data_IF_763890628409
#
_entry.id   IF_763890628409
#
_cell.length_a   1.000
_cell.length_b   1.000
_cell.length_c   1.000
_cell.angle_alpha   90.00
_cell.angle_beta   90.00
_cell.angle_gamma   90.00
#
_symmetry.space_group_name_H-M   'P 1'
#
loop_
_entity.id
_entity.type
_entity.pdbx_description
1 polymer ?
#
# COMPACT_ATOMS: atom_id res chain seq x y z
N UNK A 1 -22.35 16.53 -12.95
CA UNK A 1 -20.74 16.23 -12.09
C UNK A 1 -20.99 14.83 -11.32
N UNK A 2 -20.56 13.91 -11.86
CA UNK A 2 -20.30 12.46 -11.97
C UNK A 2 -19.20 12.27 -10.72
N UNK A 3 -18.98 11.67 -9.49
CA UNK A 3 -18.01 11.37 -8.76
C UNK A 3 -17.32 10.18 -9.88
N UNK A 4 -15.81 10.10 -9.12
CA UNK A 4 -14.94 9.24 -10.20
C UNK A 4 -14.58 8.32 -8.81
N UNK A 5 -14.26 7.02 -9.14
CA UNK A 5 -14.26 6.20 -7.68
C UNK A 5 -12.76 5.89 -7.87
N UNK A 6 -12.45 6.46 -6.72
CA UNK A 6 -11.27 5.91 -5.99
C UNK A 6 -10.84 4.60 -6.05
N UNK A 7 -10.31 4.15 -7.01
CA UNK A 7 -9.99 2.82 -6.41
C UNK A 7 -8.31 2.29 -6.38
N UNK A 8 -8.54 2.58 -4.57
CA UNK A 8 -7.64 1.80 -4.08
C UNK A 8 -8.55 1.53 -2.21
N UNK A 9 -9.99 2.22 -2.46
CA UNK A 9 -10.77 1.38 -1.24
C UNK A 9 -11.87 0.67 -1.88
N UNK A 10 -11.88 -0.61 -1.55
CA UNK A 10 -13.53 -1.61 -1.90
C UNK A 10 -14.40 -0.67 -1.83
N UNK A 11 -15.05 0.25 -1.99
CA UNK A 11 -16.22 1.07 -1.72
C UNK A 11 -17.51 -0.42 -2.20
N UNK A 12 -18.12 -1.33 -1.55
CA UNK A 12 -19.34 -1.89 -1.33
C UNK A 12 -20.55 -1.20 -0.83
N UNK A 13 -21.13 -0.88 -1.52
CA UNK A 13 -23.17 -0.59 -1.57
C UNK A 13 -23.17 -0.56 0.25
N UNK A 14 -23.82 0.06 1.01
CA UNK A 14 -24.42 0.07 1.70
C UNK A 14 -25.55 -0.89 1.98
N UNK A 15 -25.14 -2.37 2.56
CA UNK A 15 -26.24 -3.00 2.48
C UNK A 15 -26.06 -4.28 3.65
N UNK A 16 -26.95 -4.12 5.42
CA UNK A 16 -26.44 -4.41 5.96
C UNK A 16 -26.68 -5.94 6.45
N UNK A 17 -25.27 -6.12 6.57
CA UNK A 17 -24.67 -7.47 7.24
C UNK A 17 -23.63 -6.80 7.75
N UNK A 18 -23.32 -7.29 9.13
CA UNK A 18 -21.90 -6.84 9.71
C UNK A 18 -20.97 -7.46 9.23
N UNK A 19 -20.41 -6.73 8.01
CA UNK A 19 -19.29 -7.04 7.72
C UNK A 19 -18.27 -6.83 8.51
N UNK A 20 -17.50 -7.77 9.16
CA UNK A 20 -16.25 -7.20 9.75
C UNK A 20 -14.95 -7.49 8.84
N UNK A 21 -14.49 -5.80 9.49
CA UNK A 21 -13.35 -5.51 8.81
C UNK A 21 -12.61 -6.19 9.60
N UNK A 22 -11.25 -6.58 8.58
CA UNK A 22 -10.19 -7.79 8.84
C UNK A 22 -8.75 -6.88 8.11
N UNK A 23 -8.21 -6.55 9.12
CA UNK A 23 -6.89 -6.39 8.79
C UNK A 23 -5.94 -7.34 8.94
N UNK A 24 -5.06 -7.84 7.60
CA UNK A 24 -4.41 -8.34 7.28
C UNK A 24 -2.49 -7.49 7.58
N UNK A 25 -2.32 -8.18 7.68
CA UNK A 25 -0.53 -7.52 8.11
C UNK A 25 0.63 -8.69 8.04
N UNK A 26 1.65 -8.23 7.63
CA UNK A 26 2.59 -9.02 7.34
C UNK A 26 3.56 -8.91 8.12
N UNK A 27 3.71 -10.25 8.93
CA UNK A 27 4.74 -10.52 10.27
C UNK A 27 6.13 -10.80 9.68
N UNK A 28 6.69 -10.56 8.84
CA UNK A 28 7.80 -10.73 8.73
C UNK A 28 8.72 -9.51 9.15
N UNK A 29 9.85 -9.64 9.18
CA UNK A 29 10.93 -9.31 8.62
C UNK A 29 11.82 -8.39 9.27
N UNK A 30 13.01 -9.22 9.75
CA UNK A 30 14.58 -8.51 9.25
C UNK A 30 15.05 -9.66 8.98
N UNK A 31 15.49 -9.80 8.53
CA UNK A 31 17.04 -10.90 7.87
C UNK A 31 18.06 -11.78 8.71
N UNK A 32 17.58 -10.97 10.28
CA UNK A 32 17.76 -11.73 11.36
C UNK A 32 16.49 -12.98 12.21
N UNK A 33 15.56 -12.48 11.69
CA UNK A 33 13.90 -13.36 12.62
C UNK A 33 13.15 -12.80 11.03
N UNK A 34 13.31 -13.74 10.03
CA UNK A 34 12.23 -13.91 8.93
C UNK A 34 11.17 -14.34 9.07
N UNK A 35 9.79 -13.64 9.50
CA UNK A 35 8.74 -14.12 9.52
C UNK A 35 7.89 -14.33 8.15
N UNK A 36 6.94 -16.19 8.02
CA UNK A 36 6.41 -16.75 7.26
C UNK A 36 5.26 -16.76 7.17
N UNK A 37 4.54 -15.37 7.64
CA UNK A 37 3.18 -15.52 8.00
C UNK A 37 2.31 -14.14 7.56
N UNK A 38 1.45 -14.35 7.37
CA UNK A 38 0.16 -12.97 7.15
C UNK A 38 -1.04 -13.48 8.57
N UNK A 39 -0.45 -12.22 9.36
CA UNK A 39 -1.60 -12.35 10.17
C UNK A 39 -3.14 -11.82 10.26
N UNK A 40 -4.39 -12.61 10.02
CA UNK A 40 -5.44 -11.24 10.11
C UNK A 40 -6.13 -11.30 11.47
N UNK A 41 -6.55 -9.99 11.25
CA UNK A 41 -7.16 -9.66 12.94
C UNK A 41 -8.71 -8.87 12.83
N UNK A 42 -9.78 -9.36 13.54
CA UNK A 42 -10.88 -9.23 13.56
C UNK A 42 -10.90 -7.80 14.00
N UNK A 43 -10.95 -6.46 13.72
CA UNK A 43 -11.27 -5.03 13.70
C UNK A 43 -11.81 -4.77 14.57
N UNK A 44 -13.38 -5.62 14.79
CA UNK A 44 -14.18 -4.93 16.08
C UNK A 44 -14.22 -5.64 17.15
N UNK A 45 -13.62 -7.15 16.88
CA UNK A 45 -13.56 -7.70 18.28
C UNK A 45 -12.27 -7.27 18.53
N UNK A 46 -11.37 -6.97 17.86
CA UNK A 46 -9.43 -7.29 18.41
C UNK A 46 -9.16 -8.73 18.39
N UNK A 47 -9.57 -9.47 17.71
CA UNK A 47 -9.16 -10.85 17.97
C UNK A 47 -8.39 -11.29 16.86
N UNK A 48 -7.32 -11.75 16.85
CA UNK A 48 -6.13 -12.42 16.14
C UNK A 48 -6.40 -13.86 15.49
N UNK A 49 -6.85 -13.76 14.75
CA UNK A 49 -7.12 -15.14 13.96
C UNK A 49 -5.96 -16.13 13.50
N UNK A 50 -5.95 -16.86 13.22
CA UNK A 50 -4.96 -18.04 12.85
C UNK A 50 -4.15 -17.59 11.51
N UNK A 51 -2.62 -17.35 11.75
CA UNK A 51 -1.86 -17.04 10.77
C UNK A 51 -1.90 -17.61 9.74
N UNK A 52 -1.63 -16.90 8.55
CA UNK A 52 -1.40 -17.55 7.05
C UNK A 52 0.03 -17.86 6.83
N UNK A 53 0.40 -19.01 6.54
CA UNK A 53 2.10 -18.99 6.34
C UNK A 53 1.95 -18.72 4.26
N UNK A 54 2.58 -18.06 3.94
CA UNK A 54 2.97 -18.01 2.45
C UNK A 54 4.24 -17.86 2.22
N UNK A 55 5.33 -17.94 2.76
CA UNK A 55 6.69 -17.77 2.57
C UNK A 55 7.59 -16.76 3.18
N UNK A 56 8.83 -16.59 2.73
CA UNK A 56 9.90 -15.88 3.74
C UNK A 56 9.73 -14.81 3.27
N UNK A 57 10.18 -13.52 4.32
CA UNK A 57 9.56 -12.18 4.16
C UNK A 57 8.72 -11.82 3.49
N UNK A 58 7.45 -12.19 3.87
CA UNK A 58 6.33 -11.03 3.35
C UNK A 58 6.28 -9.24 3.46
N UNK A 59 6.36 -8.94 2.25
CA UNK A 59 6.40 -7.33 2.20
C UNK A 59 5.49 -6.23 2.38
N UNK A 60 4.47 -6.69 1.57
CA UNK A 60 3.50 -6.04 1.07
C UNK A 60 2.21 -7.02 0.65
N UNK A 61 1.19 -6.16 0.88
CA UNK A 61 -0.32 -6.74 0.13
C UNK A 61 -1.21 -5.69 -0.31
N UNK A 62 -1.73 -6.09 -1.14
CA UNK A 62 -3.10 -5.81 -1.85
C UNK A 62 -4.33 -6.65 -1.66
N UNK A 63 -5.71 -5.98 -2.19
CA UNK A 63 -6.43 -6.89 -2.30
C UNK A 63 -6.52 -6.78 -4.17
N UNK A 64 -6.98 -8.05 -4.43
CA UNK A 64 -7.80 -8.16 -6.18
C UNK A 64 -8.99 -7.44 -5.94
N UNK A 65 -9.13 -6.92 -7.46
CA UNK A 65 -10.35 -6.05 -8.40
C UNK A 65 -11.46 -7.11 -7.03
N UNK A 66 -12.32 -6.01 -6.56
CA UNK A 66 -13.45 -6.14 -5.63
C UNK A 66 -13.43 -7.33 -4.38
N UNK A 67 -12.04 -7.42 -4.19
CA UNK A 67 -11.59 -7.91 -2.94
C UNK A 67 -11.71 -9.26 -2.23
N UNK A 68 -12.06 -10.40 -3.64
CA UNK A 68 -12.12 -11.44 -3.70
C UNK A 68 -10.26 -12.62 -2.92
N UNK A 69 -9.58 -11.71 -3.00
CA UNK A 69 -8.39 -12.30 -3.48
C UNK A 69 -7.40 -11.54 -2.34
N UNK A 70 -6.80 -11.65 -1.37
CA UNK A 70 -5.45 -10.91 -1.05
C UNK A 70 -4.38 -11.24 -1.65
N UNK A 71 -3.52 -10.45 -1.82
CA UNK A 71 -1.90 -10.68 -2.99
C UNK A 71 -1.46 -10.08 -1.95
N UNK A 72 0.49 -11.30 -1.55
CA UNK A 72 0.79 -10.83 -0.90
C UNK A 72 2.45 -11.23 -1.41
N UNK A 73 3.53 -10.22 -1.46
CA UNK A 73 4.73 -10.65 -1.78
C UNK A 73 5.47 -11.34 -1.15
N UNK A 74 6.53 -12.39 -1.39
CA UNK A 74 7.61 -12.80 -0.60
C UNK A 74 8.94 -12.19 -1.18
N UNK A 75 9.59 -11.39 0.08
CA UNK A 75 11.20 -10.75 -0.69
C UNK A 75 12.52 -12.43 -0.14
N UNK A 76 11.74 -13.17 -0.12
CA UNK A 76 12.83 -14.40 0.85
C UNK A 76 12.44 -15.30 -0.33
N UNK A 77 12.31 -15.04 -1.08
CA UNK A 77 11.69 -16.75 -2.28
C UNK A 77 11.25 -15.67 -3.67
N UNK A 78 11.36 -14.77 -3.99
CA UNK A 78 10.45 -13.98 -4.94
C UNK A 78 9.39 -14.32 -5.55
N UNK A 79 8.58 -14.52 -4.75
CA UNK A 79 7.02 -15.00 -5.38
C UNK A 79 5.94 -14.00 -4.69
N UNK A 80 5.05 -13.99 -5.31
CA UNK A 80 3.75 -13.10 -5.19
C UNK A 80 2.95 -14.49 -5.00
N UNK A 81 2.10 -14.37 -3.86
CA UNK A 81 0.88 -15.42 -3.59
C UNK A 81 -0.39 -14.92 -3.16
N UNK A 82 -1.15 -15.53 -3.89
CA UNK A 82 -3.14 -15.25 -3.41
C UNK A 82 -3.23 -15.70 -2.81
N UNK A 83 -3.95 -15.33 -1.51
CA UNK A 83 -4.31 -15.55 -0.16
C UNK A 83 -6.28 -15.74 -0.36
N UNK A 84 -6.84 -16.66 -0.61
CA UNK A 84 -8.52 -16.45 -0.36
C UNK A 84 -8.37 -16.58 1.22
N UNK A 85 -9.37 -14.68 1.23
CA UNK A 85 -9.18 -14.71 2.79
C UNK A 85 -10.67 -14.99 3.38
N UNK A 86 -11.66 -15.92 2.58
CA UNK A 86 -12.42 -17.02 3.57
C UNK A 86 -12.48 -18.16 3.74
N UNK A 87 -11.13 -18.59 2.97
CA UNK A 87 -10.50 -20.23 3.73
C UNK A 87 -9.35 -20.07 4.27
N UNK A 88 -8.45 -18.54 4.45
CA UNK A 88 -6.97 -18.43 5.15
C UNK A 88 -6.10 -19.24 4.08
N UNK A 89 -6.53 -19.79 2.80
CA UNK A 89 -5.52 -21.08 2.43
C UNK A 89 -5.05 -20.21 0.72
N UNK A 90 -3.78 -20.42 0.95
CA UNK A 90 -2.91 -19.80 -0.34
C UNK A 90 -3.38 -20.62 -1.94
N UNK A 91 -3.98 -19.95 -2.36
CA UNK A 91 -4.79 -20.44 -3.89
C UNK A 91 -3.71 -20.31 -5.03
N UNK A 92 -3.28 -19.35 -5.03
CA UNK A 92 -2.09 -19.16 -6.31
C UNK A 92 -0.92 -18.28 -6.09
N UNK A 93 -0.21 -18.77 -6.69
CA UNK A 93 1.56 -18.31 -6.56
C UNK A 93 2.30 -17.91 -8.14
N UNK A 94 3.05 -17.05 -8.12
CA UNK A 94 3.71 -17.07 -9.56
C UNK A 94 5.34 -16.04 -8.85
N UNK A 95 6.30 -16.91 -9.63
CA UNK A 95 7.67 -15.88 -9.22
C UNK A 95 7.93 -14.52 -9.67
N UNK A 96 8.22 -13.86 -9.46
CA UNK A 96 8.37 -12.30 -9.75
C UNK A 96 10.20 -12.28 -9.97
N UNK A 97 10.59 -10.52 -9.58
CA UNK A 97 12.12 -10.67 -9.80
C UNK A 97 12.46 -10.56 -8.22
N UNK A 98 13.84 -10.61 -8.22
CA UNK A 98 14.44 -10.78 -6.95
C UNK A 98 13.80 -8.89 -6.06
N UNK A 99 14.21 -9.60 -4.91
CA UNK A 99 13.24 -9.22 -3.63
C UNK A 99 12.40 -8.04 -3.78
N UNK A 100 10.80 -8.48 -4.00
CA UNK A 100 10.02 -7.75 -4.08
C UNK A 100 9.61 -7.19 -2.92
N UNK A 101 9.02 -5.84 -2.99
CA UNK A 101 8.56 -4.84 -1.90
C UNK A 101 7.65 -4.47 -1.70
N UNK A 102 7.20 -3.99 -3.09
CA UNK A 102 5.71 -3.75 -3.60
C UNK A 102 4.44 -4.65 -4.20
N UNK A 103 3.27 -4.58 -4.39
CA UNK A 103 2.37 -5.07 -5.11
C UNK A 103 1.37 -3.55 -4.97
N UNK A 104 0.27 -3.88 -6.05
CA UNK A 104 -0.46 -2.95 -6.92
C UNK A 104 -1.50 -3.68 -7.80
N UNK A 105 -2.59 -3.23 -7.42
CA UNK A 105 -3.61 -3.93 -8.67
C UNK A 105 -4.00 -3.15 -9.44
N UNK A 106 -3.95 -3.42 -10.97
CA UNK A 106 -4.37 -2.66 -11.72
C UNK A 106 -5.67 -2.91 -12.54
N UNK A 107 -6.74 -2.33 -13.10
CA UNK A 107 -7.52 -2.97 -13.84
C UNK A 107 -7.06 -3.20 -15.39
N UNK A 108 -7.85 -4.21 -15.62
CA UNK A 108 -7.95 -4.92 -16.93
C UNK A 108 -7.49 -6.57 -16.85
N UNK A 109 -6.39 -7.09 -17.62
CA UNK A 109 -6.34 -8.92 -16.95
C UNK A 109 -7.41 -9.57 -17.65
N UNK A 110 -7.19 -11.11 -17.88
CA UNK A 110 -7.58 -12.12 -18.56
C UNK A 110 -8.75 -11.74 -17.11
N UNK A 111 -10.43 -12.43 -17.65
CA UNK A 111 -11.59 -12.33 -16.81
C UNK A 111 -11.42 -11.17 -15.87
N UNK A 112 -11.32 -10.28 -16.34
CA UNK A 112 -11.50 -8.78 -15.26
C UNK A 112 -10.56 -8.82 -13.99
N UNK A 113 -9.64 -10.31 -13.44
CA UNK A 113 -8.95 -9.87 -12.07
C UNK A 113 -8.71 -9.27 -12.11
N UNK A 114 -7.73 -8.43 -13.17
CA UNK A 114 -6.50 -7.26 -12.58
C UNK A 114 -5.40 -8.09 -13.09
N UNK A 115 -4.55 -6.80 -13.20
CA UNK A 115 -2.87 -6.77 -13.37
C UNK A 115 -2.34 -6.87 -11.92
N UNK A 116 -1.78 -7.87 -11.14
CA UNK A 116 -0.89 -7.35 -10.12
C UNK A 116 0.56 -6.72 -10.56
N UNK A 117 0.94 -5.71 -10.02
CA UNK A 117 2.20 -5.16 -10.41
C UNK A 117 3.26 -5.37 -9.64
N UNK A 118 4.41 -6.06 -9.76
CA UNK A 118 5.26 -6.05 -8.58
C UNK A 118 6.30 -5.72 -8.74
N UNK A 119 6.65 -4.14 -7.69
CA UNK A 119 8.10 -3.70 -7.45
C UNK A 119 9.48 -4.60 -7.32
N UNK A 120 10.27 -5.17 -7.99
CA UNK A 120 11.05 -5.81 -7.19
C UNK A 120 12.89 -5.25 -7.34
N UNK A 121 12.85 -4.92 -5.89
CA UNK A 121 14.08 -4.16 -5.36
C UNK A 121 15.30 -3.96 -6.04
N UNK A 122 15.71 -5.72 -5.96
CA UNK A 122 17.03 -5.92 -5.96
C UNK A 122 17.36 -5.83 -8.11
N UNK A 123 15.99 -6.13 -8.65
CA UNK A 123 15.74 -5.88 -9.80
C UNK A 123 15.47 -4.99 -10.76
N UNK A 124 15.25 -3.95 -10.37
CA UNK A 124 15.11 -2.18 -10.78
C UNK A 124 14.19 -2.60 -11.74
N UNK A 125 13.20 -3.29 -11.28
CA UNK A 125 12.02 -3.41 -12.31
C UNK A 125 10.64 -3.81 -11.49
N UNK A 126 9.50 -3.96 -12.15
CA UNK A 126 7.89 -4.49 -12.13
C UNK A 126 7.79 -5.72 -12.91
N UNK A 127 7.37 -6.47 -12.22
CA UNK A 127 7.15 -7.39 -12.98
C UNK A 127 5.03 -7.54 -12.99
N UNK A 128 4.57 -7.19 -14.50
CA UNK A 128 3.00 -7.47 -14.39
C UNK A 128 2.82 -8.81 -14.37
N UNK A 129 1.66 -9.29 -13.73
CA UNK A 129 1.04 -10.46 -13.59
C UNK A 129 -0.33 -10.44 -13.88
N UNK A 130 -0.63 -11.07 -15.03
CA UNK A 130 -1.77 -11.12 -15.15
C UNK A 130 -2.85 -11.89 -14.08
N UNK A 131 -3.52 -12.04 -13.64
CA UNK A 131 -4.40 -12.62 -12.27
C UNK A 131 -5.22 -13.96 -12.71
N UNK A 132 -5.87 -13.35 -13.71
CA UNK A 132 -6.78 -14.80 -14.43
C UNK A 132 -6.26 -15.87 -14.87
N UNK A 133 -4.91 -15.53 -15.20
CA UNK A 133 -3.90 -16.75 -15.69
C UNK A 133 -3.06 -16.96 -15.09
N UNK A 134 -2.82 -16.06 -14.39
CA UNK A 134 -1.41 -16.72 -12.86
C UNK A 134 -0.13 -16.14 -13.59
N UNK A 135 0.04 -15.77 -15.13
CA UNK A 135 0.93 -15.76 -15.80
C UNK A 135 1.90 -14.44 -15.69
N UNK A 136 3.29 -14.52 -15.92
CA UNK A 136 4.17 -13.32 -15.45
C UNK A 136 3.89 -12.32 -17.06
N UNK A 137 4.17 -11.16 -17.09
CA UNK A 137 4.28 -10.33 -18.60
C UNK A 137 5.87 -10.32 -18.33
N UNK A 138 6.62 -9.45 -19.56
CA UNK A 138 7.89 -8.99 -19.81
C UNK A 138 7.96 -7.95 -18.89
N UNK A 139 9.21 -7.85 -17.88
CA UNK A 139 9.73 -7.22 -16.73
C UNK A 139 9.54 -5.50 -17.08
N UNK A 140 9.06 -4.49 -16.83
CA UNK A 140 9.18 -3.37 -16.86
C UNK A 140 10.31 -2.51 -16.21
N UNK A 141 11.73 -2.60 -17.10
CA UNK A 141 12.45 -1.55 -15.79
C UNK A 141 12.27 0.14 -15.49
N UNK A 142 12.30 0.09 -14.26
CA UNK A 142 12.21 1.63 -13.63
C UNK A 142 13.63 2.46 -13.20
N UNK A 143 13.44 3.08 -12.52
CA UNK A 143 14.67 3.73 -11.28
C UNK A 143 15.24 2.67 -10.62
N UNK A 144 16.31 2.49 -9.81
CA UNK A 144 16.93 1.99 -8.67
C UNK A 144 15.80 1.82 -7.60
N UNK A 145 16.10 0.58 -7.22
CA UNK A 145 15.32 0.17 -5.79
C UNK A 145 14.00 0.61 -5.34
N UNK A 146 13.43 0.06 -6.29
CA UNK A 146 11.70 0.81 -6.17
C UNK A 146 10.83 -0.43 -5.32
N UNK A 147 10.40 0.73 -4.55
CA UNK A 147 10.10 0.29 -3.30
C UNK A 147 8.54 0.36 -2.76
N UNK A 148 7.58 1.30 -3.70
CA UNK A 148 6.24 1.08 -2.99
C UNK A 148 5.83 1.78 -4.87
N UNK A 149 4.75 1.22 -5.01
CA UNK A 149 3.40 1.55 -5.80
C UNK A 149 2.56 1.37 -5.99
N UNK A 150 1.92 2.63 -6.71
CA UNK A 150 0.38 2.84 -6.94
C UNK A 150 -0.13 3.26 -7.98
N UNK A 151 -1.62 2.83 -8.31
CA UNK A 151 -2.07 2.91 -9.66
C UNK A 151 -3.27 3.94 -9.63
N UNK A 152 -3.24 5.24 -10.73
CA UNK A 152 -4.38 5.96 -10.86
C UNK A 152 -4.89 5.75 -12.16
N UNK A 153 -5.85 5.63 -12.21
CA UNK A 153 -7.26 5.09 -12.83
C UNK A 153 -7.75 6.20 -13.25
N UNK A 154 -7.95 6.97 -14.75
CA UNK A 154 -8.85 8.19 -14.99
C UNK A 154 -10.10 7.77 -15.11
N UNK A 155 -10.81 8.71 -15.33
CA UNK A 155 -12.59 8.42 -15.63
C UNK A 155 -12.45 8.13 -16.89
N UNK A 156 -11.73 8.27 -18.01
CA UNK A 156 -11.51 7.35 -18.93
C UNK A 156 -11.26 5.57 -19.28
N UNK A 157 -10.91 5.10 -17.86
CA UNK A 157 -10.69 4.16 -18.19
C UNK A 157 -9.15 3.97 -18.29
N UNK A 158 -8.40 4.65 -18.44
CA UNK A 158 -6.62 4.70 -19.10
C UNK A 158 -5.84 4.46 -17.41
N UNK A 159 -4.95 3.89 -16.98
CA UNK A 159 -4.36 3.40 -15.83
C UNK A 159 -3.02 3.61 -16.19
N UNK A 160 -2.32 4.61 -14.78
CA UNK A 160 -1.08 4.58 -15.07
C UNK A 160 -0.26 4.46 -13.66
N UNK A 161 0.20 3.26 -13.69
CA UNK A 161 1.14 3.09 -11.90
C UNK A 161 2.28 3.68 -12.06
N UNK A 162 2.44 4.20 -10.78
CA UNK A 162 3.30 5.14 -10.41
C UNK A 162 4.49 4.47 -9.34
N UNK A 163 5.45 4.53 -9.49
CA UNK A 163 6.93 3.29 -8.94
C UNK A 163 7.90 4.53 -8.27
N UNK A 164 7.75 4.41 -7.00
CA UNK A 164 8.95 4.86 -6.23
C UNK A 164 10.07 4.27 -6.11
N UNK A 165 11.03 4.96 -6.65
CA UNK A 165 12.26 4.45 -6.99
C UNK A 165 13.30 5.24 -5.90
N UNK A 166 13.22 4.47 -4.64
CA UNK A 166 14.01 4.72 -3.83
C UNK A 166 15.61 4.89 -3.87
N UNK A 167 16.32 4.39 -4.74
CA UNK A 167 17.81 4.50 -5.20
C UNK A 167 17.56 5.54 -6.02
N UNK A 168 17.10 6.05 -6.82
CA UNK A 168 16.83 7.35 -8.08
C UNK A 168 15.94 8.71 -7.41
N UNK A 169 15.69 8.56 -6.26
CA UNK A 169 14.87 9.74 -6.18
C UNK A 169 14.08 10.21 -6.87
N UNK A 170 13.14 9.23 -7.30
CA UNK A 170 12.44 9.58 -8.75
C UNK A 170 11.04 8.87 -8.03
N UNK A 171 10.12 9.15 -9.34
CA UNK A 171 8.83 8.24 -9.42
C UNK A 171 8.71 7.94 -10.98
N UNK A 172 9.10 6.60 -11.43
CA UNK A 172 8.57 6.40 -12.55
C UNK A 172 6.82 6.03 -12.66
N UNK A 173 6.53 6.85 -13.70
CA UNK A 173 5.14 6.58 -14.41
C UNK A 173 5.22 5.35 -15.52
N UNK A 174 4.08 4.08 -15.30
CA UNK A 174 4.37 3.11 -16.05
C UNK A 174 2.88 3.59 -17.16
N UNK A 175 2.79 3.50 -18.28
CA UNK A 175 1.48 3.42 -19.04
C UNK A 175 0.94 1.91 -19.12
N UNK A 176 -0.14 1.66 -18.99
CA UNK A 176 -0.63 0.08 -18.35
C UNK A 176 -1.45 0.22 -19.74
N UNK A 177 -1.64 0.83 -20.46
CA UNK A 177 -2.31 0.29 -21.93
C UNK A 177 -0.75 -0.24 -22.74
N UNK A 178 -0.40 0.22 -22.57
CA UNK A 178 1.36 -0.01 -23.39
C UNK A 178 2.26 -0.94 -22.32
N UNK A 179 2.35 -1.19 -21.05
CA UNK A 179 3.09 -2.12 -20.33
C UNK A 179 4.46 -1.40 -20.49
N UNK A 180 4.70 -0.05 -20.64
CA UNK A 180 5.79 0.85 -20.55
C UNK A 180 5.91 1.87 -19.56
N UNK A 181 7.54 2.17 -19.38
CA UNK A 181 7.77 3.12 -18.56
C UNK A 181 7.96 4.65 -19.33
N UNK A 182 7.54 5.29 -18.41
CA UNK A 182 7.69 7.10 -18.80
C UNK A 182 9.06 7.25 -18.49
N UNK A 183 9.40 8.87 -18.43
CA UNK A 183 10.31 9.84 -17.97
C UNK A 183 10.21 9.06 -16.74
N UNK A 184 11.31 9.24 -16.09
CA UNK A 184 11.48 9.63 -14.29
C UNK A 184 11.23 11.04 -13.97
N UNK A 185 10.21 10.80 -12.80
CA UNK A 185 9.98 12.29 -12.36
C UNK A 185 10.41 12.38 -11.24
N UNK A 186 11.48 13.89 -11.08
CA UNK A 186 12.30 13.82 -9.87
C UNK A 186 11.35 14.15 -8.68
N UNK A 187 11.58 13.76 -7.22
CA UNK A 187 10.89 14.28 -6.14
C UNK A 187 12.29 14.25 -5.39
N UNK A 188 11.57 14.04 -3.35
CA UNK A 188 12.65 14.37 -2.91
C UNK A 188 13.72 13.03 -2.22
N UNK A 189 14.73 13.21 -1.65
CA UNK A 189 15.48 12.09 -1.33
C UNK A 189 15.01 10.89 -0.62
N UNK A 190 14.99 9.69 -1.23
CA UNK A 190 14.66 8.18 -0.30
C UNK A 190 12.94 8.16 -0.73
N UNK A 191 12.46 8.14 -1.41
CA UNK A 191 10.44 8.42 -1.59
C UNK A 191 10.32 6.74 -1.43
N UNK A 192 9.82 6.51 -0.25
CA UNK A 192 9.83 5.11 0.50
C UNK A 192 8.10 4.84 0.29
N UNK A 193 7.21 5.89 0.45
CA UNK A 193 5.44 5.48 0.20
C UNK A 193 5.17 6.29 -0.90
N UNK A 194 4.56 5.62 -1.52
CA UNK A 194 3.31 6.55 -2.39
C UNK A 194 1.87 6.27 -2.51
N UNK A 195 0.65 7.10 -2.49
CA UNK A 195 -0.42 7.10 -2.58
C UNK A 195 -1.08 7.86 -3.39
N UNK A 196 -2.45 7.07 -4.47
CA UNK A 196 -3.48 8.18 -4.65
C UNK A 196 -4.58 8.86 -4.11
N UNK A 197 -4.19 9.84 -4.23
CA UNK A 197 -5.68 10.83 -3.59
C UNK A 197 -6.43 11.72 -4.74
N UNK A 198 -7.24 11.03 -5.48
CA UNK A 198 -7.86 11.97 -6.86
C UNK A 198 -7.46 11.97 -7.52
N UNK A 199 -6.75 12.78 -8.40
CA UNK A 199 -5.99 13.53 -9.72
C UNK A 199 -4.11 13.90 -8.75
N UNK A 200 -3.98 13.76 -7.48
CA UNK A 200 -2.96 13.55 -7.51
C UNK A 200 -2.37 12.49 -7.19
N UNK A 201 -0.96 12.31 -7.01
CA UNK A 201 -0.39 11.17 -5.97
C UNK A 201 1.11 11.69 -5.32
N UNK A 202 0.62 11.37 -4.21
CA UNK A 202 1.42 11.72 -2.77
C UNK A 202 2.78 10.68 -2.51
N UNK A 203 3.59 11.41 -2.61
CA UNK A 203 5.08 10.83 -2.37
C UNK A 203 5.78 10.82 -1.25
N UNK A 204 6.08 10.06 -0.26
CA UNK A 204 6.61 10.93 0.62
C UNK A 204 8.00 10.01 0.94
N UNK A 205 8.74 11.37 1.26
CA UNK A 205 10.32 11.16 0.69
C UNK A 205 11.20 11.31 2.42
N UNK A 206 11.51 9.59 2.77
CA UNK A 206 12.31 9.53 3.78
C UNK A 206 13.00 10.13 4.77
N UNK A 207 13.85 10.69 2.98
CA UNK A 207 15.24 10.53 3.32
C UNK A 207 15.04 12.10 3.92
N UNK A 208 14.22 13.41 3.50
CA UNK A 208 14.26 15.16 4.56
C UNK A 208 13.18 15.16 4.66
N UNK A 209 12.24 13.96 4.92
CA UNK A 209 10.88 14.52 5.71
C UNK A 209 9.86 15.27 5.15
N UNK A 210 9.70 14.61 3.79
CA UNK A 210 8.79 15.67 3.01
C UNK A 210 7.74 14.78 2.59
N UNK A 211 6.85 15.52 1.63
CA UNK A 211 5.62 14.64 0.67
C UNK A 211 5.83 15.75 -0.83
N UNK A 212 6.34 14.95 -1.66
CA UNK A 212 5.98 15.74 -3.02
C UNK A 212 4.64 15.46 -3.60
N UNK A 213 3.83 16.12 -4.34
CA UNK A 213 3.10 15.68 -4.85
C UNK A 213 3.34 15.49 -6.74
N UNK A 214 2.66 14.71 -6.92
CA UNK A 214 2.37 14.74 -8.47
C UNK A 214 1.27 14.67 -9.33
N UNK A 215 0.80 15.06 -10.15
CA UNK A 215 -0.47 15.41 -10.82
C UNK A 215 -0.41 14.22 -11.65
N UNK A 216 -1.35 13.29 -11.32
CA UNK A 216 -1.58 12.09 -12.06
C UNK A 216 -1.70 12.33 -13.57
N UNK A 217 -2.73 13.46 -14.01
CA UNK A 217 -2.72 13.10 -15.58
C UNK A 217 -1.91 13.89 -16.63
N UNK A 218 -1.00 15.11 -15.45
CA UNK A 218 0.07 15.88 -16.71
C UNK A 218 1.60 14.85 -15.90
N UNK A 219 1.73 14.12 -15.00
CA UNK A 219 3.14 13.88 -14.56
C UNK A 219 3.86 14.99 -14.26
N UNK A 220 3.38 16.54 -13.83
CA UNK A 220 3.80 17.12 -13.28
C UNK A 220 4.34 16.91 -11.72
N UNK A 221 5.50 16.97 -11.11
CA UNK A 221 5.47 17.74 -9.76
C UNK A 221 5.05 18.25 -9.43
N UNK A 222 4.54 18.95 -7.98
CA UNK A 222 4.35 20.15 -7.20
C UNK A 222 5.34 20.43 -6.31
N UNK A 223 5.55 21.50 -5.81
CA UNK A 223 6.15 22.15 -4.85
C UNK A 223 6.31 20.68 -3.56
N UNK A 224 7.27 20.28 -2.76
CA UNK A 224 7.20 19.20 -1.62
C UNK A 224 7.32 20.09 -0.54
N UNK A 225 6.41 19.52 0.39
CA UNK A 225 5.88 20.13 2.05
C UNK A 225 6.61 19.46 2.88
N UNK A 226 7.10 20.08 3.81
CA UNK A 226 7.64 19.15 4.97
C UNK A 226 6.69 18.29 6.12
N UNK A 227 7.34 17.08 6.23
CA UNK A 227 6.67 16.70 7.23
C UNK A 227 7.38 16.91 8.76
N UNK A 228 6.95 16.45 10.03
CA UNK A 228 7.72 16.24 11.56
C UNK A 228 7.78 15.11 11.43
N UNK A 229 7.63 14.04 10.42
CA UNK A 229 8.44 12.40 10.41
C UNK A 229 8.63 12.09 9.16
N UNK A 230 9.80 11.07 8.80
CA UNK A 230 9.94 10.49 8.24
C UNK A 230 8.86 9.18 7.75
N UNK A 231 8.54 9.85 6.25
CA UNK A 231 7.59 8.56 5.93
C UNK A 231 7.50 8.06 5.68
N UNK A 232 6.76 6.83 6.35
CA UNK A 232 6.95 4.85 5.89
C UNK A 232 5.62 4.55 5.17
N UNK A 233 4.53 4.85 5.54
CA UNK A 233 3.50 4.75 4.75
C UNK A 233 1.97 6.06 4.55
N UNK A 234 1.67 6.19 3.73
CA UNK A 234 0.55 6.62 3.63
C UNK A 234 -0.82 6.00 3.30
N UNK A 235 -2.12 6.62 3.79
CA UNK A 235 -3.14 6.36 3.55
C UNK A 235 -4.05 7.29 3.44
N UNK A 236 -4.75 7.43 2.20
CA UNK A 236 -5.85 8.17 1.80
C UNK A 236 -7.18 8.49 3.00
N UNK A 237 -8.23 9.22 3.02
CA UNK A 237 -9.81 8.70 3.15
C UNK A 237 -10.13 8.36 1.65
N UNK A 238 -11.15 8.19 2.14
CA UNK A 238 -12.15 7.02 0.91
C UNK A 238 -12.99 8.58 0.59
N UNK A 239 -12.75 9.43 0.96
CA UNK A 239 -13.42 10.97 0.08
C UNK A 239 -12.25 11.78 -0.25
N UNK A 240 -11.14 11.02 -0.33
CA UNK A 240 -10.03 11.81 -1.09
C UNK A 240 -9.41 12.84 -0.44
N UNK A 241 -10.01 13.72 0.38
CA UNK A 241 -9.76 15.06 1.14
C UNK A 241 -8.75 14.73 1.85
N UNK A 242 -8.30 13.86 2.58
CA UNK A 242 -6.96 13.96 3.47
C UNK A 242 -6.09 12.53 3.39
N UNK A 243 -4.94 12.52 3.62
CA UNK A 243 -3.98 11.33 3.61
C UNK A 243 -3.45 11.77 4.83
N UNK A 244 -3.28 9.82 5.52
CA UNK A 244 -2.76 10.23 6.98
C UNK A 244 -1.01 9.53 6.70
N UNK A 245 -0.50 10.35 6.50
CA UNK A 245 1.33 9.61 6.94
C UNK A 245 1.89 9.59 8.11
N UNK A 246 2.25 8.08 8.15
CA UNK A 246 2.64 7.35 9.51
C UNK A 246 4.59 7.39 9.43
N UNK A 247 5.08 7.22 10.54
CA UNK A 247 6.74 7.71 10.36
C UNK A 247 7.14 7.88 11.54
N UNK A 248 8.25 7.17 12.35
CA UNK A 248 8.85 7.59 13.07
C UNK A 248 8.07 7.19 14.14
N UNK A 249 7.33 7.57 15.51
CA UNK A 249 6.71 7.88 16.33
C UNK A 249 4.88 8.91 15.92
N UNK A 250 5.00 8.86 14.80
CA UNK A 250 3.23 9.79 14.71
C UNK A 250 2.93 9.00 13.43
N UNK A 251 1.81 9.99 13.63
CA UNK A 251 0.94 9.89 12.45
C UNK A 251 0.40 11.14 12.06
N UNK A 252 0.60 11.78 10.85
CA UNK A 252 0.17 13.20 10.56
C UNK A 252 -0.90 13.46 9.12
N UNK A 253 -2.21 14.38 9.84
CA UNK A 253 -3.11 14.17 8.68
C UNK A 253 -2.60 15.63 7.68
N UNK A 254 -2.59 15.38 6.15
CA UNK A 254 -2.40 16.15 5.65
C UNK A 254 -3.68 16.39 4.35
N UNK A 255 -3.80 17.66 4.39
CA UNK A 255 -5.12 17.42 3.27
C UNK A 255 -4.54 17.51 1.50
N UNK A 256 -4.83 16.64 0.74
CA UNK A 256 -4.75 16.32 -0.30
C UNK A 256 -4.87 17.40 -1.77
N UNK A 257 -5.62 18.57 -0.87
CA UNK A 257 -5.76 20.14 -1.45
C UNK A 257 -5.30 20.88 -0.86
N UNK A 258 -3.65 21.64 -1.57
CA UNK A 258 -2.77 23.00 -0.80
C UNK A 258 -2.34 22.06 0.14
N UNK A 259 -2.19 20.82 0.71
CA UNK A 259 -1.15 20.31 1.15
C UNK A 259 -1.10 20.56 2.29
N UNK A 260 -1.84 21.08 2.88
CA UNK A 260 -1.84 21.53 4.50
C UNK A 260 -1.31 20.96 5.25
N UNK A 261 -0.53 20.94 6.58
CA UNK A 261 0.19 19.84 7.38
C UNK A 261 -0.74 19.92 8.18
N UNK A 262 -1.06 18.95 9.23
CA UNK A 262 -2.02 18.69 10.21
C UNK A 262 -1.03 18.79 11.69
N UNK A 263 -1.74 18.71 12.59
CA UNK A 263 -0.69 18.73 14.08
C UNK A 263 -0.19 17.23 14.22
N UNK A 264 0.53 16.18 14.13
CA UNK A 264 1.13 15.00 14.76
C UNK A 264 0.19 14.62 16.01
N UNK A 265 -0.28 13.47 15.63
CA UNK A 265 -0.88 12.23 16.52
C UNK A 265 0.17 11.53 17.06
N UNK A 266 1.03 11.43 18.67
CA UNK A 266 2.19 10.58 18.81
C UNK A 266 1.56 9.56 19.19
N UNK A 267 2.39 8.49 18.59
CA UNK A 267 2.18 7.09 18.99
C UNK A 267 3.29 6.10 20.13
N UNK A 268 2.70 4.83 20.59
CA UNK A 268 3.52 4.50 21.39
C UNK A 268 4.90 3.76 20.94
N UNK A 269 5.08 3.77 19.68
CA UNK A 269 6.46 2.95 18.64
C UNK A 269 6.62 3.42 17.61
N UNK A 270 7.03 3.30 16.94
CA UNK A 270 7.79 3.59 15.49
C UNK A 270 6.88 2.88 14.75
N UNK A 271 6.46 3.40 14.11
CA UNK A 271 5.16 3.12 12.87
C UNK A 271 6.27 2.80 11.81
N UNK A 272 5.44 1.47 10.95
CA UNK A 272 5.53 1.12 9.69
C UNK A 272 5.17 1.30 8.78
N UNK A 273 3.51 1.03 8.90
CA UNK A 273 2.51 0.97 7.72
C UNK A 273 1.53 1.36 8.48
N UNK A 274 0.64 1.66 7.37
CA UNK A 274 -0.88 2.49 7.91
C UNK A 274 -1.78 2.12 7.12
N UNK A 275 -3.37 1.61 7.67
CA UNK A 275 -4.00 1.31 6.79
C UNK A 275 -5.44 2.16 7.46
N UNK A 276 -6.50 2.49 6.57
CA UNK A 276 -7.76 3.45 6.68
C UNK A 276 -8.95 2.19 7.00
N UNK A 277 -9.71 2.22 7.65
CA UNK A 277 -11.18 1.88 7.91
C UNK A 277 -11.95 1.98 6.51
N UNK A 278 -12.45 1.40 6.22
CA UNK A 278 -13.72 1.51 4.72
C UNK A 278 -14.38 2.62 5.02
N UNK A 279 -14.80 3.17 6.46
CA UNK A 279 -15.67 3.97 6.91
C UNK A 279 -15.01 5.12 7.30
N UNK A 280 -13.48 5.14 7.45
CA UNK A 280 -12.80 6.81 7.46
C UNK A 280 -12.53 6.66 8.84
N UNK A 281 -13.23 6.23 9.49
CA UNK A 281 -13.39 6.91 11.11
C UNK A 281 -11.83 6.30 11.81
N UNK A 282 -10.97 5.26 11.66
CA UNK A 282 -9.67 4.97 12.21
C UNK A 282 -8.93 4.37 11.60
N UNK A 283 -7.58 4.93 11.96
CA UNK A 283 -6.19 4.50 11.20
C UNK A 283 -5.69 3.87 11.92
N UNK A 284 -5.43 2.18 11.21
CA UNK A 284 -4.57 1.39 12.13
C UNK A 284 -2.99 1.35 11.59
N UNK A 285 -2.17 1.41 12.24
CA UNK A 285 -0.63 1.40 12.47
C UNK A 285 0.25 0.21 13.07
N UNK A 286 0.67 -0.43 11.57
CA UNK A 286 1.69 -1.20 12.61
C UNK A 286 2.99 -0.63 12.60
N UNK A 287 3.50 -1.29 14.05
CA UNK A 287 4.90 -1.00 14.75
C UNK A 287 5.93 -1.45 14.84
N UNK A 288 6.95 -1.37 14.62
CA UNK A 288 8.44 -2.13 14.57
C UNK A 288 8.57 -3.19 15.93
N UNK A 289 7.73 -2.50 17.12
CA UNK A 289 7.73 -3.30 18.05
C UNK A 289 6.68 -4.77 18.20
N UNK A 290 5.75 -4.99 17.21
CA UNK A 290 5.48 -5.95 17.23
C UNK A 290 3.50 -6.16 17.19
N UNK A 291 2.98 -4.89 17.60
CA UNK A 291 1.85 -3.88 17.48
C UNK A 291 0.93 -3.49 16.79
N UNK A 292 0.04 -3.44 16.56
CA UNK A 292 -0.73 -3.16 15.87
C UNK A 292 -1.90 -1.86 16.51
N UNK A 293 -1.71 -0.66 16.26
CA UNK A 293 -2.28 0.43 17.01
C UNK A 293 -3.25 1.02 16.71
N UNK A 294 -4.85 1.19 16.87
CA UNK A 294 -5.59 2.19 16.15
C UNK A 294 -5.78 3.41 16.94
N UNK A 295 -6.01 4.82 15.30
CA UNK A 295 -6.39 6.41 15.76
C UNK A 295 -7.22 6.30 15.30
N UNK A 296 -8.23 6.95 16.45
CA UNK A 296 -9.50 7.66 15.95
C UNK A 296 -9.31 9.07 15.26
N UNK A 297 -9.61 9.10 13.92
CA UNK A 297 -8.91 10.19 13.49
C UNK A 297 -9.72 11.17 13.65
N UNK A 298 -10.88 11.32 13.79
CA UNK A 298 -11.62 12.60 14.60
C UNK A 298 -11.61 13.36 15.37
N UNK A 299 -10.34 12.75 16.88
CA UNK A 299 -9.83 13.39 17.88
C UNK A 299 -8.50 12.73 18.12
N UNK A 300 -7.72 12.36 17.35
CA UNK A 300 -6.23 12.03 17.26
C UNK A 300 -5.92 10.64 18.38
N UNK A 301 -7.13 10.40 19.18
CA UNK A 301 -7.22 9.52 19.95
C UNK A 301 -6.53 8.10 19.87
N UNK A 302 -5.23 7.29 20.17
CA UNK A 302 -4.72 6.69 20.18
C UNK A 302 -5.12 5.34 21.46
N UNK A 303 -5.58 4.31 20.50
CA UNK A 303 -6.59 2.98 21.34
C UNK A 303 -5.54 2.05 22.00
N UNK A 304 -5.82 1.34 22.68
CA UNK A 304 -4.45 -0.08 23.31
C UNK A 304 -4.23 -0.73 22.10
N UNK A 305 -2.98 -1.00 22.08
CA UNK A 305 -2.08 -1.96 20.84
C UNK A 305 -2.72 -3.02 20.93
N UNK A 306 -3.23 -3.70 19.87
CA UNK A 306 -2.85 -5.17 19.80
C UNK A 306 -1.46 -5.91 19.74
N UNK A 307 -0.91 -6.80 20.09
CA UNK A 307 0.36 -7.45 20.04
C UNK A 307 0.27 -8.28 19.13
N UNK A 308 0.66 -8.19 17.65
CA UNK A 308 1.31 -9.57 17.02
C UNK A 308 2.36 -10.17 17.37
N UNK A 309 3.08 -9.45 17.74
CA UNK A 309 4.50 -10.59 17.51
C UNK A 309 5.23 -9.98 16.29
N UNK A 310 6.45 -10.71 16.40
CA UNK A 310 7.21 -9.82 15.15
C UNK A 310 7.71 -8.62 14.57
N UNK A 311 7.55 -8.37 13.40
CA UNK A 311 8.23 -6.89 12.72
C UNK A 311 6.88 -6.53 12.19
N UNK A 312 6.06 -6.49 12.19
CA UNK A 312 4.63 -6.37 11.36
C UNK A 312 5.08 -4.75 10.52
N UNK A 313 4.99 -4.79 9.04
CA UNK A 313 5.22 -3.80 8.13
C UNK A 313 4.16 -3.65 7.34
N UNK A 314 3.84 -4.07 5.93
CA UNK A 314 2.26 -3.73 5.42
C UNK A 314 0.89 -4.17 6.43
N UNK A 315 0.26 -3.58 6.09
CA UNK A 315 -1.40 -3.80 6.55
C UNK A 315 -2.23 -3.30 5.19
N UNK A 316 -2.81 -3.93 5.29
CA UNK A 316 -4.42 -3.25 4.66
C UNK A 316 -5.55 -4.21 5.20
N UNK A 317 -6.94 -3.06 4.45
CA UNK A 317 -8.12 -3.36 5.55
C UNK A 317 -9.17 -3.90 4.39
N UNK A 318 -9.62 -4.75 4.59
CA UNK A 318 -10.76 -5.59 4.04
C UNK A 318 -12.02 -5.73 4.54
N UNK A 319 -13.50 -5.89 3.83
CA UNK A 319 -14.33 -7.09 4.35
C UNK A 319 -13.83 -8.32 4.57
N UNK A 320 -13.81 -8.88 5.62
CA UNK A 320 -13.87 -10.67 5.99
C UNK A 320 -15.08 -11.21 5.98
#
# INVERSE_FOLDING_TARGET
MVAVPVLAACTRPVGSATVHDVAWVTTGASVTLPGTDVTPVRLPTRHIQAKVAVGSLPSALAYTAGGRGLLVVTQGDDTLHEIDPATHGVVDSASVGVEPDAVAVAPGGTRGRGIALVANLDSDNVTPIDLGTWRAGPPIPVGTEPVAIAVYTAASGAATAFVADFGSNAVTPIDLSTMQAGAAIPVGPGPQTIAVASTEVLVGNFGDRSLTPINAVTLAPGGAVALPVNPTGIAVLPSGATAYVCGGTGVVPVTTIGLAVGAQVGLPGVAQGIALTPDGTTAWVTQQAGSLVPVTLATGKVGTPIRLGGHPSAIVIGAG
#
